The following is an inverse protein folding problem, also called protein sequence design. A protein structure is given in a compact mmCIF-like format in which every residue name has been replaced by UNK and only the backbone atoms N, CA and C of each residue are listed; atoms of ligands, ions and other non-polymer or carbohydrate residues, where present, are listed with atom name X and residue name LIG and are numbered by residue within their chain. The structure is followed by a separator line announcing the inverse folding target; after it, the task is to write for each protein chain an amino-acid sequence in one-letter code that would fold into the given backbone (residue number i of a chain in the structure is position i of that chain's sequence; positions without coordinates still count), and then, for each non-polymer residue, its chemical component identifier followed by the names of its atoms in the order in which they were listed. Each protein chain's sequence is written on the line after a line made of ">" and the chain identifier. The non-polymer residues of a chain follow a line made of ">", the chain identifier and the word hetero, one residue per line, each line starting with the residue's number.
data_IF_498982421824
#
_entry.id   IF_498982421824
#
_cell.length_a   1.000
_cell.length_b   1.000
_cell.length_c   1.000
_cell.angle_alpha   90.00
_cell.angle_beta   90.00
_cell.angle_gamma   90.00
#
_symmetry.space_group_name_H-M   'P 1'
#
loop_
_entity.id
_entity.type
_entity.pdbx_description
1 polymer ?
#
# COMPACT_ATOMS: atom_id res chain seq x y z
N UNK A 1 -19.75 -71.59 16.43
CA UNK A 1 -19.91 -70.46 16.60
C UNK A 1 -18.85 -69.74 16.79
N UNK A 2 -18.85 -68.00 16.08
CA UNK A 2 -17.60 -67.67 16.47
C UNK A 2 -16.60 -67.60 16.03
N UNK A 3 -15.86 -66.62 14.61
CA UNK A 3 -15.27 -65.15 14.54
C UNK A 3 -14.41 -65.10 15.68
N UNK A 4 -13.41 -64.35 15.55
CA UNK A 4 -12.16 -63.75 14.22
C UNK A 4 -11.30 -63.24 14.81
N UNK A 5 -10.61 -62.39 14.31
CA UNK A 5 -8.82 -61.81 14.11
C UNK A 5 -8.04 -62.30 14.75
N UNK A 6 -6.70 -61.82 13.76
CA UNK A 6 -6.06 -60.11 13.44
C UNK A 6 -5.59 -60.05 12.13
N UNK A 7 -5.84 -59.63 11.18
CA UNK A 7 -5.12 -59.13 10.24
C UNK A 7 -4.68 -57.76 10.58
N UNK A 8 -3.85 -57.09 10.69
CA UNK A 8 -3.23 -55.34 10.16
C UNK A 8 -1.93 -55.38 9.81
N UNK A 9 -1.72 -56.04 8.32
CA UNK A 9 -1.09 -54.85 7.37
C UNK A 9 -0.32 -54.03 8.23
N UNK A 10 1.21 -54.06 7.61
CA UNK A 10 1.75 -52.53 7.67
C UNK A 10 1.07 -51.88 6.50
N UNK A 11 0.83 -50.66 6.52
CA UNK A 11 0.67 -49.55 6.01
C UNK A 11 2.35 -48.82 5.59
N UNK A 12 2.92 -49.42 4.42
CA UNK A 12 3.89 -48.62 3.90
C UNK A 12 3.44 -47.25 3.73
N UNK A 13 3.52 -46.30 4.04
CA UNK A 13 3.04 -45.07 3.30
C UNK A 13 4.07 -44.55 2.33
N UNK A 14 3.95 -45.19 1.24
CA UNK A 14 4.44 -44.40 0.26
C UNK A 14 4.03 -42.73 -0.39
N UNK A 15 4.94 -42.28 0.75
CA UNK A 15 5.37 -40.73 -0.09
C UNK A 15 6.03 -40.69 -1.28
N UNK A 16 4.77 -40.74 -1.92
CA UNK A 16 5.46 -40.16 -3.34
C UNK A 16 5.78 -38.78 -3.25
N UNK A 17 7.77 -38.92 -3.72
CA UNK A 17 8.09 -37.76 -3.76
C UNK A 17 7.42 -37.32 -5.01
N UNK A 18 6.15 -36.06 -5.65
CA UNK A 18 6.37 -35.77 -6.54
C UNK A 18 7.42 -34.56 -6.55
N UNK A 19 8.32 -34.18 -7.72
CA UNK A 19 9.47 -33.50 -7.45
C UNK A 19 8.39 -31.75 -7.86
N UNK A 20 8.63 -31.46 -6.85
CA UNK A 20 8.48 -30.04 -6.54
C UNK A 20 9.18 -29.46 -7.98
N UNK A 21 8.28 -29.54 -8.77
CA UNK A 21 8.73 -28.64 -10.07
C UNK A 21 8.81 -27.30 -9.51
N UNK A 22 9.89 -26.79 -9.25
CA UNK A 22 10.16 -25.36 -9.39
C UNK A 22 9.85 -24.73 -10.79
N UNK A 23 8.29 -24.08 -9.90
CA UNK A 23 8.24 -22.69 -11.19
C UNK A 23 9.00 -21.78 -11.42
N UNK A 24 9.79 -22.41 -12.34
CA UNK A 24 10.94 -21.22 -13.04
C UNK A 24 10.07 -19.95 -13.12
N UNK A 25 10.30 -18.69 -12.74
CA UNK A 25 10.01 -17.82 -12.71
C UNK A 25 10.13 -16.98 -14.27
N UNK A 26 9.37 -16.39 -14.98
CA UNK A 26 9.81 -15.86 -16.01
C UNK A 26 10.54 -14.98 -15.67
N UNK A 27 11.88 -14.34 -17.11
CA UNK A 27 12.50 -13.56 -16.63
C UNK A 27 11.92 -11.75 -16.15
N UNK A 28 10.63 -11.34 -17.08
CA UNK A 28 9.53 -10.50 -17.09
C UNK A 28 8.99 -10.68 -15.65
N UNK A 29 8.22 -11.58 -14.97
CA UNK A 29 8.23 -11.55 -13.60
C UNK A 29 9.35 -11.56 -12.88
N UNK A 30 10.34 -11.35 -12.66
CA UNK A 30 11.76 -11.46 -12.12
C UNK A 30 12.23 -9.98 -11.98
N UNK A 31 11.81 -9.41 -12.94
CA UNK A 31 11.96 -7.61 -13.54
C UNK A 31 10.68 -7.26 -12.83
N UNK A 32 10.17 -7.30 -12.51
CA UNK A 32 8.56 -6.86 -12.11
C UNK A 32 8.77 -6.48 -10.72
N UNK A 33 9.06 -7.86 -10.12
CA UNK A 33 9.41 -8.37 -8.88
C UNK A 33 10.39 -7.38 -8.45
N UNK A 34 11.57 -7.42 -8.69
CA UNK A 34 12.69 -6.73 -8.35
C UNK A 34 12.07 -4.98 -8.21
N UNK A 35 11.50 -4.47 -9.77
CA UNK A 35 10.81 -3.31 -9.45
C UNK A 35 9.83 -2.59 -8.40
N UNK A 36 9.11 -3.55 -8.27
CA UNK A 36 7.60 -3.65 -6.92
C UNK A 36 8.21 -3.66 -5.53
N UNK A 37 9.58 -4.55 -5.22
CA UNK A 37 10.40 -4.40 -4.55
C UNK A 37 10.79 -2.73 -3.89
N UNK A 38 11.69 -2.56 -4.96
CA UNK A 38 11.97 -1.20 -4.51
C UNK A 38 10.78 -0.03 -4.22
N UNK A 39 9.56 -0.21 -4.96
CA UNK A 39 8.41 0.52 -4.88
C UNK A 39 7.77 0.53 -3.75
N UNK A 40 7.91 -1.18 -3.00
CA UNK A 40 6.97 -0.98 -1.60
C UNK A 40 8.04 -0.60 -0.79
N UNK A 41 9.68 -0.50 -0.78
CA UNK A 41 10.33 -0.18 0.42
C UNK A 41 10.19 1.48 0.48
N UNK A 42 10.12 2.41 -0.87
CA UNK A 42 9.94 3.52 -0.92
C UNK A 42 8.30 3.82 -0.72
N UNK A 43 7.56 3.18 -0.18
CA UNK A 43 6.19 3.47 -0.33
C UNK A 43 6.18 3.30 1.39
N UNK A 44 6.95 2.16 1.80
CA UNK A 44 7.24 2.20 3.39
C UNK A 44 7.46 3.20 4.26
N UNK A 45 8.98 4.03 3.44
CA UNK A 45 9.83 4.82 3.81
C UNK A 45 8.86 5.84 3.55
N UNK A 46 7.45 6.43 2.92
CA UNK A 46 6.49 7.26 2.86
C UNK A 46 5.67 7.32 3.87
N UNK A 47 4.85 6.33 4.18
CA UNK A 47 4.19 5.77 5.63
C UNK A 47 4.93 6.44 6.92
N UNK A 48 6.25 6.45 7.20
CA UNK A 48 7.16 6.71 8.06
C UNK A 48 6.72 8.17 8.16
N UNK A 49 6.88 8.64 6.64
CA UNK A 49 6.97 10.51 6.83
C UNK A 49 5.33 10.68 7.37
N UNK A 50 4.35 10.37 6.99
CA UNK A 50 3.31 10.78 7.02
C UNK A 50 3.20 10.75 8.49
N UNK A 51 3.15 9.57 9.17
CA UNK A 51 3.31 9.34 10.94
C UNK A 51 3.98 10.76 11.04
N UNK A 52 5.49 10.92 10.59
CA UNK A 52 6.41 12.46 11.68
C UNK A 52 5.54 13.26 11.04
N UNK A 53 4.97 13.64 9.56
CA UNK A 53 4.27 15.05 9.54
C UNK A 53 2.80 15.31 10.38
N UNK A 54 1.82 13.92 10.37
CA UNK A 54 0.95 14.16 11.41
C UNK A 54 1.37 14.36 12.76
N UNK A 55 2.26 13.91 13.38
CA UNK A 55 3.05 14.13 14.60
C UNK A 55 3.09 15.75 14.54
N UNK A 56 4.13 16.47 13.83
CA UNK A 56 4.24 17.35 13.32
C UNK A 56 3.07 18.33 13.50
N UNK A 57 2.55 18.44 12.57
CA UNK A 57 1.15 18.93 12.22
C UNK A 57 0.25 18.76 13.69
N UNK A 58 0.10 18.11 14.32
CA UNK A 58 -0.94 17.90 15.40
C UNK A 58 0.13 18.62 16.95
N UNK A 59 1.23 18.74 17.05
CA UNK A 59 2.00 19.89 18.09
C UNK A 59 2.04 21.26 17.46
N UNK A 60 2.40 21.38 16.30
CA UNK A 60 2.13 22.77 16.23
C UNK A 60 0.71 23.63 16.39
N UNK A 61 -0.37 22.67 15.72
CA UNK A 61 -1.61 23.33 16.41
C UNK A 61 -1.96 23.83 17.75
N UNK A 62 -1.66 22.66 18.35
CA UNK A 62 -1.85 22.78 20.22
C UNK A 62 -1.09 23.89 20.61
N UNK A 63 -0.13 24.38 20.06
CA UNK A 63 0.84 25.20 20.83
C UNK A 63 0.32 26.97 19.84
N UNK A 64 -0.40 26.95 19.29
CA UNK A 64 -0.75 28.02 18.94
C UNK A 64 -2.50 29.27 19.53
N UNK A 65 -1.95 30.07 19.89
CA UNK A 65 -2.77 30.64 20.55
C UNK A 65 -4.45 30.71 19.48
N UNK A 66 -4.42 30.92 18.17
CA UNK A 66 -5.65 30.74 17.15
C UNK A 66 -6.03 29.70 17.10
N UNK A 67 -5.50 28.37 17.94
CA UNK A 67 -6.30 27.02 17.06
C UNK A 67 -7.68 27.04 17.21
N UNK A 68 -8.09 27.43 18.50
CA UNK A 68 -9.84 27.24 18.55
C UNK A 68 -10.21 27.90 17.21
N UNK A 69 -9.95 29.00 16.65
CA UNK A 69 -10.36 29.42 15.48
C UNK A 69 -10.04 29.01 14.12
N UNK A 70 -9.40 27.63 13.78
CA UNK A 70 -8.85 27.25 12.30
C UNK A 70 -8.57 25.82 13.04
N UNK A 71 -9.20 25.48 14.30
CA UNK A 71 -9.17 23.78 14.72
C UNK A 71 -9.79 22.94 13.79
N UNK A 72 -10.70 22.87 13.40
CA UNK A 72 -11.25 22.62 12.31
C UNK A 72 -10.57 22.38 10.88
N UNK A 73 -10.04 23.23 10.46
CA UNK A 73 -9.03 23.28 9.18
C UNK A 73 -7.89 21.99 9.52
N UNK A 74 -7.09 22.54 10.83
CA UNK A 74 -6.17 21.12 11.61
C UNK A 74 -6.58 20.06 11.55
N UNK A 75 -7.61 19.78 11.93
CA UNK A 75 -8.11 18.34 12.23
C UNK A 75 -8.47 17.49 10.52
N UNK A 76 -9.36 18.54 9.98
CA UNK A 76 -9.12 18.29 8.63
C UNK A 76 -8.12 17.54 7.65
N UNK A 77 -7.04 18.15 8.02
CA UNK A 77 -5.55 17.95 7.47
C UNK A 77 -5.46 17.11 7.89
N UNK A 78 -5.39 16.74 9.43
CA UNK A 78 -4.46 15.42 9.79
C UNK A 78 -5.41 14.14 9.62
N UNK A 79 -7.03 14.18 9.18
CA UNK A 79 -7.85 13.35 8.57
C UNK A 79 -7.51 12.82 7.32
N UNK A 80 -7.10 14.04 6.45
CA UNK A 80 -7.07 13.86 5.58
C UNK A 80 -5.35 12.72 4.90
N UNK A 81 -4.42 13.42 5.79
CA UNK A 81 -2.81 12.41 5.72
C UNK A 81 -3.44 11.04 6.52
N UNK A 82 -4.39 10.89 7.71
CA UNK A 82 -4.18 9.50 8.33
C UNK A 82 -5.46 8.61 7.10
N UNK A 83 -5.52 9.13 6.45
CA UNK A 83 -7.06 8.75 5.03
C UNK A 83 -5.75 8.52 3.70
N UNK A 84 -4.74 8.89 3.27
CA UNK A 84 -3.68 8.99 2.41
C UNK A 84 -2.78 7.91 2.97
N UNK A 85 -2.55 7.94 4.52
CA UNK A 85 -1.27 7.02 4.84
C UNK A 85 -1.99 5.67 4.76
N UNK A 86 -3.49 5.23 5.09
CA UNK A 86 -4.26 4.14 5.28
C UNK A 86 -4.40 3.36 3.77
N UNK A 87 -4.58 4.13 3.06
CA UNK A 87 -4.81 3.53 1.70
C UNK A 87 -3.24 3.51 0.87
N UNK A 88 -2.45 4.04 1.12
CA UNK A 88 -1.03 3.60 0.76
C UNK A 88 -0.34 2.49 1.85
N UNK A 89 -1.22 2.42 3.17
CA UNK A 89 -0.65 0.95 3.73
C UNK A 89 -1.14 -0.23 2.93
N UNK A 90 -2.88 -0.15 2.86
CA UNK A 90 -3.43 -1.21 2.34
C UNK A 90 -2.79 -1.66 0.93
N UNK A 91 -2.17 -0.66 0.42
CA UNK A 91 -1.84 -0.67 -1.12
C UNK A 91 -0.66 -1.78 -1.19
N UNK A 92 0.25 -1.27 -0.02
CA UNK A 92 1.39 -1.50 0.20
C UNK A 92 1.47 -3.49 0.29
N UNK A 93 0.47 -3.61 1.37
CA UNK A 93 -0.08 -4.84 1.47
C UNK A 93 -0.45 -6.18 0.46
N UNK A 94 -1.54 -5.14 -0.28
CA UNK A 94 -2.08 -5.84 -1.37
C UNK A 94 -1.22 -6.50 -2.64
N UNK A 95 -0.22 -5.15 -2.91
CA UNK A 95 1.22 -5.57 -3.69
C UNK A 95 1.83 -6.63 -3.04
N UNK A 96 2.52 -6.46 -1.80
CA UNK A 96 2.96 -8.23 -1.21
C UNK A 96 2.62 -8.93 -1.25
N UNK A 97 1.10 -8.91 -0.96
CA UNK A 97 0.36 -10.16 -1.55
C UNK A 97 0.12 -11.15 -2.91
N UNK A 98 -0.07 -9.85 -3.93
CA UNK A 98 0.53 -9.95 -5.28
C UNK A 98 1.12 -11.01 -5.58
N UNK A 99 2.61 -10.15 -5.10
CA UNK A 99 3.83 -10.34 -5.32
C UNK A 99 4.22 -11.99 -5.19
N UNK A 100 3.48 -12.57 -3.81
CA UNK A 100 3.23 -13.68 -3.23
C UNK A 100 2.51 -14.99 -3.95
N UNK A 101 1.58 -14.45 -4.61
CA UNK A 101 0.96 -15.57 -5.72
C UNK A 101 1.55 -16.11 -6.76
N UNK A 102 0.88 -17.75 -6.48
CA UNK A 102 1.41 -18.69 -7.72
C UNK A 102 0.81 -18.08 -8.90
N UNK A 103 1.61 -18.05 -10.33
CA UNK A 103 1.47 -17.36 -11.51
C UNK A 103 -0.20 -17.30 -11.38
N UNK A 104 -0.74 -18.89 -11.93
CA UNK A 104 -1.88 -19.05 -12.19
C UNK A 104 -2.92 -17.98 -11.28
N UNK A 105 -2.60 -17.86 -10.07
CA UNK A 105 -3.74 -17.30 -9.37
C UNK A 105 -3.81 -15.62 -9.65
N UNK A 106 -1.91 -14.96 -9.68
CA UNK A 106 -2.20 -13.77 -10.26
C UNK A 106 -2.46 -13.46 -11.20
N UNK A 107 -2.44 -13.89 -12.19
CA UNK A 107 -3.07 -13.63 -13.68
C UNK A 107 -4.80 -13.07 -13.31
N UNK A 108 -5.42 -14.72 -12.92
CA UNK A 108 -6.77 -13.69 -12.47
C UNK A 108 -6.61 -13.29 -11.64
N UNK A 109 -5.89 -12.05 -10.53
CA UNK A 109 -6.04 -11.11 -9.97
C UNK A 109 -5.67 -9.62 -10.65
N UNK A 110 -5.47 -9.58 -11.83
CA UNK A 110 -4.50 -8.36 -12.33
C UNK A 110 -5.48 -6.78 -13.03
N UNK A 111 -6.95 -7.49 -13.23
CA UNK A 111 -7.71 -6.22 -13.33
C UNK A 111 -7.81 -6.11 -12.63
N UNK A 112 -8.64 -6.69 -11.42
CA UNK A 112 -8.97 -6.09 -10.12
C UNK A 112 -8.02 -5.42 -8.78
N UNK A 113 -6.37 -5.83 -9.38
CA UNK A 113 -5.30 -4.89 -8.54
C UNK A 113 -5.20 -3.63 -9.47
N UNK A 114 -5.20 -3.52 -10.88
CA UNK A 114 -4.97 -2.47 -11.72
C UNK A 114 -5.76 -1.58 -11.24
N UNK A 115 -7.15 -1.85 -11.49
CA UNK A 115 -8.34 -0.98 -10.58
C UNK A 115 -8.45 -0.42 -9.45
N UNK A 116 -7.70 -1.39 -8.68
CA UNK A 116 -7.65 -1.13 -7.32
C UNK A 116 -6.30 0.09 -7.07
N UNK A 117 -5.52 -0.32 -7.56
CA UNK A 117 -4.49 1.14 -7.79
C UNK A 117 -4.75 2.26 -8.18
N UNK A 118 -5.92 2.34 -9.36
CA UNK A 118 -6.59 3.34 -9.84
C UNK A 118 -7.27 4.34 -9.04
N UNK A 119 -8.43 3.26 -8.62
CA UNK A 119 -9.26 3.91 -7.44
C UNK A 119 -8.15 4.81 -6.05
N UNK A 120 -7.21 3.90 -5.60
CA UNK A 120 -6.40 4.57 -4.60
C UNK A 120 -5.72 5.85 -5.13
N UNK A 121 -5.19 5.67 -6.21
CA UNK A 121 -4.38 6.93 -6.92
C UNK A 121 -5.58 8.26 -6.87
N UNK A 122 -7.33 8.05 -7.50
CA UNK A 122 -7.95 8.74 -7.26
C UNK A 122 -8.21 9.37 -6.11
N UNK A 123 -8.74 8.47 -5.33
CA UNK A 123 -8.80 8.78 -3.47
C UNK A 123 -7.61 9.44 -2.91
N UNK A 124 -6.87 9.17 -2.64
CA UNK A 124 -5.03 10.33 -2.56
C UNK A 124 -5.24 11.23 -3.60
N UNK A 125 -5.90 11.86 -4.90
CA UNK A 125 -5.57 12.88 -5.12
C UNK A 125 -6.67 14.29 -4.73
N UNK A 126 -8.27 13.37 -4.67
CA UNK A 126 -9.56 14.28 -4.25
C UNK A 126 -8.70 14.50 -2.60
N UNK A 127 -7.95 13.71 -1.38
CA UNK A 127 -7.53 14.07 -0.33
C UNK A 127 -6.22 15.41 -0.49
N UNK A 128 -5.36 15.16 -1.39
CA UNK A 128 -4.07 16.52 -1.13
C UNK A 128 -5.35 17.37 -1.86
N UNK A 129 -6.69 17.85 -2.48
CA UNK A 129 -6.89 18.47 -2.48
C UNK A 129 -7.54 19.47 -1.58
N UNK A 130 -8.08 18.26 -1.04
CA UNK A 130 -8.85 19.05 0.16
C UNK A 130 -7.92 19.55 1.18
N UNK A 131 -6.24 19.11 1.23
CA UNK A 131 -5.72 19.76 1.86
C UNK A 131 -5.13 20.82 1.59
N UNK A 132 -4.85 21.33 -0.18
CA UNK A 132 -4.67 22.30 -0.63
C UNK A 132 -5.39 23.36 0.05
N UNK A 133 -7.27 22.89 -0.19
CA UNK A 133 -7.91 24.11 0.17
C UNK A 133 -7.98 24.47 1.43
N UNK A 134 -7.61 23.80 2.69
CA UNK A 134 -7.84 23.76 4.05
C UNK A 134 -6.48 24.74 4.18
N UNK A 135 -5.31 24.61 3.74
CA UNK A 135 -3.82 25.82 3.67
C UNK A 135 -4.19 26.89 3.01
N UNK A 136 -5.13 26.92 1.88
CA UNK A 136 -5.56 28.39 1.45
C UNK A 136 -6.33 29.32 2.72
N UNK A 137 -7.02 28.65 3.36
CA UNK A 137 -7.98 29.06 4.17
C UNK A 137 -7.30 29.23 5.58
N UNK A 138 -6.16 28.60 5.57
CA UNK A 138 -5.26 29.28 6.88
C UNK A 138 -4.47 30.51 6.71
N UNK A 139 -4.65 31.21 7.76
CA UNK A 139 -4.04 32.73 7.74
C UNK A 139 -2.25 32.69 7.53
N UNK A 140 -1.52 33.47 7.01
CA UNK A 140 -0.15 33.12 6.49
C UNK A 140 0.65 32.91 7.74
N UNK A 141 0.45 33.29 8.59
CA UNK A 141 1.05 33.47 9.75
C UNK A 141 1.39 32.32 10.60
N UNK A 142 -0.06 31.23 10.46
CA UNK A 142 -0.33 30.01 10.78
C UNK A 142 0.41 28.63 9.96
N UNK A 143 0.18 29.09 8.80
CA UNK A 143 0.80 28.41 7.39
C UNK A 143 2.35 27.78 7.75
N UNK A 144 1.94 26.49 8.23
CA UNK A 144 3.71 26.02 8.60
C UNK A 144 4.16 25.65 6.86
N UNK A 145 4.65 26.10 6.27
CA UNK A 145 4.56 26.18 4.42
C UNK A 145 5.25 24.76 3.98
N UNK A 146 6.45 24.87 5.29
CA UNK A 146 7.53 23.98 4.77
C UNK A 146 6.96 22.32 5.43
N UNK A 147 6.22 22.54 5.96
CA UNK A 147 5.95 21.10 6.09
C UNK A 147 4.82 20.94 4.99
N UNK A 148 4.31 21.95 5.18
CA UNK A 148 2.83 21.63 3.92
C UNK A 148 3.62 21.20 2.56
N UNK A 149 4.90 21.61 2.18
CA UNK A 149 5.14 21.29 1.25
C UNK A 149 6.08 19.58 1.25
N UNK A 150 6.53 19.49 2.24
CA UNK A 150 7.10 18.17 2.47
C UNK A 150 6.06 17.26 2.58
N UNK A 151 4.77 17.27 2.92
CA UNK A 151 3.73 16.64 3.07
C UNK A 151 3.14 16.77 1.31
N UNK A 152 3.08 17.58 0.52
CA UNK A 152 2.47 17.65 -0.93
C UNK A 152 3.66 16.55 -1.40
N UNK A 153 5.26 16.95 -1.27
CA UNK A 153 6.09 15.85 -1.81
C UNK A 153 5.99 14.12 -1.12
N UNK A 154 5.58 14.72 -0.63
CA UNK A 154 4.91 12.87 0.24
C UNK A 154 4.29 11.66 -0.72
N UNK A 155 2.88 13.10 -1.11
CA UNK A 155 1.32 12.42 -0.98
C UNK A 155 2.53 12.31 -2.68
N UNK A 156 2.79 12.64 -3.49
CA UNK A 156 3.02 12.99 -5.22
C UNK A 156 4.20 12.31 -5.01
N UNK A 157 5.02 11.56 -4.44
CA UNK A 157 5.94 10.78 -4.16
C UNK A 157 4.76 9.06 -4.25
N UNK A 158 4.06 8.91 -3.30
CA UNK A 158 2.93 8.12 -3.20
C UNK A 158 2.06 7.82 -4.31
N UNK A 159 1.29 8.76 -4.49
CA UNK A 159 1.11 8.83 -5.77
C UNK A 159 1.59 8.41 -6.73
N UNK A 160 2.54 8.63 -7.57
CA UNK A 160 3.45 7.81 -8.29
C UNK A 160 3.98 6.79 -8.49
N UNK A 161 4.27 6.34 -7.05
CA UNK A 161 4.10 4.81 -6.67
C UNK A 161 3.59 3.93 -7.24
N UNK A 162 2.24 4.03 -6.75
CA UNK A 162 1.06 3.84 -7.37
C UNK A 162 0.90 3.56 -8.72
N UNK A 163 0.87 4.70 -9.39
CA UNK A 163 1.08 4.62 -10.52
C UNK A 163 2.23 3.68 -11.24
N UNK A 164 3.23 3.78 -11.05
CA UNK A 164 4.90 2.62 -11.30
C UNK A 164 3.98 1.22 -11.20
N UNK A 165 3.80 1.41 -10.08
CA UNK A 165 2.62 -0.37 -9.71
C UNK A 165 2.16 -0.40 -10.62
N UNK A 166 1.09 0.20 -11.05
CA UNK A 166 0.29 -0.47 -11.99
C UNK A 166 0.76 -0.58 -13.09
N UNK A 167 1.86 0.05 -13.64
CA UNK A 167 2.52 -0.17 -15.22
C UNK A 167 3.41 -1.61 -15.14
N UNK A 168 3.61 -1.42 -13.92
CA UNK A 168 4.41 -2.73 -13.87
C UNK A 168 3.65 -4.05 -13.78
N UNK A 169 2.47 -3.90 -13.43
CA UNK A 169 1.57 -5.17 -12.82
C UNK A 169 0.74 -5.41 -14.80
N UNK A 170 0.61 -4.22 -15.32
CA UNK A 170 0.12 -4.23 -16.67
C UNK A 170 1.02 -4.81 -17.69
N UNK A 171 2.47 -5.18 -17.07
CA UNK A 171 3.75 -5.59 -18.07
C UNK A 171 3.16 -7.36 -18.15
N UNK A 172 2.42 -7.48 -16.75
CA UNK A 172 2.36 -9.06 -16.61
C UNK A 172 0.95 -9.47 -17.20
N UNK A 173 0.12 -8.41 -17.50
CA UNK A 173 -0.93 -8.84 -18.86
C UNK A 173 -0.73 -8.92 -19.95
N UNK A 174 0.42 -8.25 -20.18
CA UNK A 174 1.11 -8.34 -22.34
C UNK A 174 0.84 -9.74 -22.80
N UNK A 175 0.72 -10.81 -21.91
CA UNK A 175 0.94 -12.17 -22.50
C UNK A 175 -0.06 -13.17 -22.20
#
# INVERSE_FOLDING_TARGET
>A
MRKAFAVCLFVLVFFTSQPVHAETKSPDFIHVQSELQSVLTTLSDNLNRFEYLQKQLQSSGKDNKSYDEYKNIWLSTILAINAISSICEYENDLLTLFMDLKEKRRVHYIEVRITSLENSVQQIAIMDEQIQINLKLMPPDLAEISLFDMLKQNIDSSINLLKKSRRLILQLKQK
#
